data_IF_502650112388
#
_entry.id   IF_502650112388
#
_cell.length_a   1.000
_cell.length_b   1.000
_cell.length_c   1.000
_cell.angle_alpha   90.00
_cell.angle_beta   90.00
_cell.angle_gamma   90.00
#
_symmetry.space_group_name_H-M   'P 1'
#
loop_
_entity.id
_entity.type
_entity.pdbx_description
1 polymer ?
#
# COMPACT_ATOMS: atom_id res chain seq x y z
N UNK A 1 -4.41 3.24 7.90
CA UNK A 1 -3.67 1.81 7.45
C UNK A 1 -2.16 1.63 7.57
N UNK A 2 -1.80 0.47 7.90
CA UNK A 2 -0.25 0.14 7.81
C UNK A 2 -0.11 -0.33 6.73
N UNK A 3 0.45 0.19 5.45
CA UNK A 3 1.33 -0.70 4.38
C UNK A 3 2.06 -0.62 4.26
N UNK A 4 3.44 -0.74 5.36
CA UNK A 4 4.84 -0.97 5.65
C UNK A 4 4.84 -2.82 6.45
N UNK A 5 3.73 -2.73 7.52
CA UNK A 5 3.83 -3.45 7.96
C UNK A 5 4.84 -4.05 8.99
N UNK A 6 4.76 -2.54 9.85
CA UNK A 6 5.83 -2.37 11.22
C UNK A 6 5.14 -1.10 12.06
N UNK A 7 4.08 -0.26 10.93
CA UNK A 7 3.42 0.82 11.81
C UNK A 7 2.51 0.41 12.67
N UNK A 8 2.01 -1.02 12.91
CA UNK A 8 0.86 -1.08 13.71
C UNK A 8 0.61 -0.06 14.58
N UNK A 9 1.75 0.11 15.39
CA UNK A 9 1.59 0.52 16.87
C UNK A 9 1.15 2.24 17.10
N UNK A 10 1.49 2.86 15.64
CA UNK A 10 1.39 4.27 15.08
C UNK A 10 0.35 3.99 14.83
N UNK A 11 -0.11 3.56 13.98
CA UNK A 11 -1.65 3.27 13.24
C UNK A 11 -2.58 3.48 14.49
N UNK A 12 -2.41 2.66 15.46
CA UNK A 12 -3.60 2.31 16.81
C UNK A 12 -3.58 3.86 17.68
N UNK A 13 -2.42 4.60 17.64
CA UNK A 13 -2.28 5.86 18.01
C UNK A 13 -2.95 7.05 17.60
N UNK A 14 -2.91 6.54 16.24
CA UNK A 14 -3.79 8.01 15.29
C UNK A 14 -4.95 7.37 14.72
N UNK A 15 -5.64 6.27 15.25
CA UNK A 15 -7.14 6.04 14.94
C UNK A 15 -7.62 6.55 16.30
N UNK A 16 -8.78 7.22 15.78
CA UNK A 16 -10.23 8.04 16.51
C UNK A 16 -10.86 6.65 16.89
N UNK A 17 -11.36 6.85 18.43
CA UNK A 17 -12.13 6.41 18.82
C UNK A 17 -13.20 5.73 17.92
N UNK A 18 -13.39 4.66 18.04
CA UNK A 18 -14.45 3.56 16.92
C UNK A 18 -13.77 3.39 15.97
N UNK A 19 -12.54 3.71 15.65
CA UNK A 19 -11.91 3.51 14.11
C UNK A 19 -11.27 1.99 13.77
N UNK A 20 -10.88 2.05 12.54
CA UNK A 20 -10.32 1.17 11.95
C UNK A 20 -9.06 1.13 11.68
N UNK A 21 -7.97 0.44 12.00
CA UNK A 21 -7.10 0.03 11.55
C UNK A 21 -7.14 -1.46 10.53
N UNK A 22 -6.14 -1.23 9.05
CA UNK A 22 -5.99 -1.94 8.28
C UNK A 22 -4.61 -2.41 8.15
N UNK A 23 -4.09 -3.86 8.32
CA UNK A 23 -2.59 -3.97 8.05
C UNK A 23 -2.52 -4.92 6.79
N UNK A 24 -1.87 -3.68 5.77
CA UNK A 24 -1.61 -4.39 4.38
C UNK A 24 0.03 -4.91 4.24
N UNK A 25 0.58 -3.51 4.92
CA UNK A 25 2.43 -4.22 4.83
C UNK A 25 2.77 -5.57 5.28
N UNK A 26 3.67 -6.07 4.53
CA UNK A 26 4.32 -7.58 5.36
C UNK A 26 5.66 -7.70 5.20
N UNK A 27 5.85 -8.04 6.44
CA UNK A 27 7.41 -7.77 6.97
C UNK A 27 7.08 -9.33 8.17
N UNK A 28 8.02 -10.41 7.42
CA UNK A 28 7.83 -11.69 8.18
C UNK A 28 8.64 -11.50 9.48
N UNK A 29 9.66 -10.70 10.01
CA UNK A 29 10.36 -10.48 10.97
C UNK A 29 10.22 -9.68 11.76
N UNK A 30 9.55 -8.88 11.25
CA UNK A 30 9.20 -7.41 12.26
C UNK A 30 8.30 -8.26 13.55
N UNK A 31 8.13 -7.87 14.71
CA UNK A 31 7.04 -7.82 15.82
C UNK A 31 6.85 -6.41 16.94
N UNK A 32 6.29 -5.96 15.85
CA UNK A 32 5.46 -4.68 16.51
C UNK A 32 5.18 -4.69 17.80
N UNK A 33 4.85 -4.47 18.98
CA UNK A 33 4.97 -4.35 20.11
C UNK A 33 3.42 -3.46 20.00
N UNK A 34 2.23 -3.93 20.53
CA UNK A 34 0.91 -3.33 20.54
C UNK A 34 0.49 -2.81 21.97
N UNK A 35 -0.68 -1.72 22.39
CA UNK A 35 -0.80 -1.66 23.12
C UNK A 35 -2.26 -1.93 23.23
N UNK A 36 -2.33 -3.26 23.94
CA UNK A 36 -3.68 -3.59 23.91
C UNK A 36 -4.82 -2.90 24.51
N UNK A 37 -4.58 -2.21 25.71
CA UNK A 37 -5.07 -0.87 26.38
C UNK A 37 -5.95 -0.13 26.00
N UNK A 38 -4.97 0.57 24.54
CA UNK A 38 -5.47 1.63 23.73
C UNK A 38 -6.54 0.93 22.82
N UNK A 39 -6.38 -0.41 22.29
CA UNK A 39 -7.41 -1.22 21.50
C UNK A 39 -8.33 -1.07 22.13
N UNK A 40 -8.80 -1.69 23.22
CA UNK A 40 -9.91 -1.54 24.04
C UNK A 40 -10.57 -0.83 24.42
N UNK A 41 -9.82 0.38 25.26
CA UNK A 41 -9.93 1.71 25.59
C UNK A 41 -10.83 2.72 23.97
N UNK A 42 -10.20 2.98 23.66
CA UNK A 42 -11.24 3.42 21.64
C UNK A 42 -12.03 2.51 21.34
N UNK A 43 -13.04 1.43 21.58
CA UNK A 43 -12.64 0.75 20.88
C UNK A 43 -12.80 0.46 19.40
N UNK A 44 -11.29 0.03 18.95
CA UNK A 44 -10.27 0.17 17.52
C UNK A 44 -10.65 -1.53 17.53
N UNK A 45 -11.29 -1.56 16.09
CA UNK A 45 -11.02 -2.54 15.12
C UNK A 45 -9.76 -2.73 14.50
N UNK A 46 -9.12 -3.87 14.26
CA UNK A 46 -7.93 -4.04 13.40
C UNK A 46 -8.34 -5.20 12.74
N UNK A 47 -7.88 -4.95 11.50
CA UNK A 47 -8.35 -5.86 10.21
C UNK A 47 -7.00 -6.31 9.61
N UNK A 48 -6.60 -7.68 9.42
CA UNK A 48 -5.50 -7.96 8.82
C UNK A 48 -6.12 -8.36 7.67
N UNK A 49 -5.29 -7.92 6.54
CA UNK A 49 -5.76 -7.97 4.79
C UNK A 49 -4.55 -8.59 3.81
N UNK A 50 -5.00 -9.44 3.19
CA UNK A 50 -3.50 -10.04 2.10
C UNK A 50 -4.30 -10.21 1.08
N UNK A 51 -3.68 -9.57 0.07
CA UNK A 51 -3.92 -9.62 -1.89
C UNK A 51 -6.03 -9.64 -2.20
N UNK A 52 -6.50 -9.71 -1.30
CA UNK A 52 -8.08 -10.07 -1.24
C UNK A 52 -8.55 -10.87 -2.05
N UNK A 53 -9.55 -11.60 -1.84
CA UNK A 53 -10.26 -12.90 -2.47
C UNK A 53 -10.89 -12.26 -3.48
N UNK A 54 -10.08 -12.63 -4.96
CA UNK A 54 -10.63 -12.21 -6.54
C UNK A 54 -11.36 -10.97 -6.60
N UNK A 55 -10.15 -9.68 -6.14
CA UNK A 55 -10.34 -8.41 -6.33
C UNK A 55 -10.50 -7.74 -8.15
N UNK A 56 -10.38 -8.83 -8.94
CA UNK A 56 -9.84 -8.07 -10.46
C UNK A 56 -11.25 -7.54 -10.89
N UNK A 57 -12.35 -7.95 -11.04
CA UNK A 57 -14.01 -7.66 -11.43
C UNK A 57 -13.98 -6.61 -10.86
N UNK A 58 -14.13 -6.19 -9.78
CA UNK A 58 -14.27 -5.14 -8.96
C UNK A 58 -13.72 -3.96 -9.28
N UNK A 59 -12.24 -4.45 -9.37
CA UNK A 59 -10.60 -3.69 -9.35
C UNK A 59 -10.83 -3.06 -11.30
N UNK A 60 -11.48 -3.63 -11.90
CA UNK A 60 -11.80 -3.12 -13.24
C UNK A 60 -13.00 -2.09 -12.90
N UNK A 61 -14.15 -2.76 -12.56
CA UNK A 61 -15.37 -1.39 -12.64
C UNK A 61 -14.89 -0.57 -11.84
N UNK A 62 -14.37 -0.53 -11.03
CA UNK A 62 -13.80 0.53 -10.23
C UNK A 62 -13.07 1.69 -11.42
N UNK A 63 -11.86 1.14 -12.05
CA UNK A 63 -10.94 1.64 -13.35
C UNK A 63 -11.72 2.43 -13.64
N UNK A 64 -12.90 1.15 -14.33
CA UNK A 64 -13.87 1.99 -15.71
C UNK A 64 -14.84 2.65 -15.09
N UNK A 65 -15.50 3.03 -14.47
CA UNK A 65 -15.96 3.97 -13.33
C UNK A 65 -15.30 5.38 -13.59
N UNK A 66 -13.99 5.53 -13.54
CA UNK A 66 -12.96 6.62 -13.22
C UNK A 66 -12.95 7.23 -12.11
N UNK A 67 -13.94 6.75 -11.13
CA UNK A 67 -13.81 7.01 -9.26
C UNK A 67 -12.22 6.64 -8.97
N UNK A 68 -11.29 6.11 -9.92
CA UNK A 68 -9.73 6.31 -9.23
C UNK A 68 -9.24 6.24 -11.02
N UNK A 69 -8.23 7.43 -10.74
CA UNK A 69 -7.16 7.25 -12.17
C UNK A 69 -5.75 6.78 -11.41
N UNK A 70 -5.13 5.65 -11.07
CA UNK A 70 -3.98 4.89 -11.08
C UNK A 70 -3.22 5.72 -12.42
N UNK A 71 -3.04 6.56 -13.05
CA UNK A 71 -2.39 6.54 -14.07
C UNK A 71 -1.98 7.86 -13.27
N UNK A 72 -2.31 8.94 -12.48
CA UNK A 72 -1.72 9.88 -11.91
C UNK A 72 -0.60 9.15 -10.98
N UNK A 73 -0.68 8.53 -10.60
CA UNK A 73 0.60 7.69 -9.74
C UNK A 73 1.66 7.51 -10.16
N UNK A 74 1.93 7.22 -11.76
CA UNK A 74 2.64 6.50 -12.64
C UNK A 74 3.60 8.44 -12.93
N UNK A 75 4.82 8.25 -11.94
CA UNK A 75 5.85 9.55 -11.92
C UNK A 75 6.73 8.88 -13.04
N UNK A 76 6.93 7.91 -13.63
CA UNK A 76 7.85 7.59 -14.82
C UNK A 76 7.97 6.40 -15.31
N UNK A 77 7.99 6.76 -16.66
CA UNK A 77 7.65 5.67 -18.15
C UNK A 77 9.55 5.56 -18.77
N UNK A 78 9.50 4.50 -18.20
CA UNK A 78 11.19 3.85 -19.18
C UNK A 78 10.73 3.04 -19.71
N UNK A 79 12.20 2.48 -20.88
CA UNK A 79 12.18 1.54 -21.96
C UNK A 79 12.53 0.49 -20.84
N UNK A 80 12.47 -0.83 -21.31
CA UNK A 80 12.77 -1.99 -21.14
C UNK A 80 14.87 -1.85 -20.86
N UNK A 81 15.08 -1.63 -21.60
CA UNK A 81 16.88 -1.18 -21.95
C UNK A 81 17.43 -0.19 -20.64
N UNK A 82 16.39 0.46 -19.92
CA UNK A 82 16.80 1.38 -18.64
C UNK A 82 16.41 0.46 -17.53
N UNK A 83 16.08 -0.48 -17.22
CA UNK A 83 15.15 -1.38 -16.19
C UNK A 83 15.94 -0.84 -14.93
N UNK A 84 17.54 -0.82 -14.68
CA UNK A 84 18.20 -0.73 -13.74
C UNK A 84 18.20 0.95 -13.25
N UNK A 85 18.15 1.66 -13.67
CA UNK A 85 17.55 2.83 -13.64
C UNK A 85 16.48 2.98 -12.75
N UNK A 86 15.22 2.14 -13.11
CA UNK A 86 13.40 2.38 -13.05
C UNK A 86 13.53 1.67 -11.53
N UNK A 87 14.58 0.44 -10.65
CA UNK A 87 14.98 0.31 -9.95
C UNK A 87 15.69 1.01 -8.54
N UNK A 88 16.73 1.82 -9.35
CA UNK A 88 17.24 3.21 -8.55
C UNK A 88 16.72 4.11 -8.32
N UNK A 89 15.61 4.96 -9.05
CA UNK A 89 14.27 5.64 -8.86
C UNK A 89 13.38 4.85 -7.34
N UNK A 90 13.22 4.13 -7.46
CA UNK A 90 12.54 3.08 -6.62
C UNK A 90 13.22 3.10 -5.06
N UNK A 91 14.63 2.70 -5.39
CA UNK A 91 14.93 2.71 -3.97
C UNK A 91 15.19 4.03 -3.40
N UNK A 92 16.03 4.93 -4.41
CA UNK A 92 16.00 6.11 -3.54
C UNK A 92 14.80 6.65 -3.60
N UNK A 93 13.45 6.64 -3.43
CA UNK A 93 12.25 7.24 -3.12
C UNK A 93 12.05 8.33 -4.15
N UNK A 94 12.65 8.45 -4.93
CA UNK A 94 12.46 9.18 -6.06
C UNK A 94 11.28 9.00 -7.01
N UNK A 95 10.47 7.79 -7.09
CA UNK A 95 9.42 7.72 -7.59
C UNK A 95 8.42 7.59 -7.05
N UNK A 96 6.99 7.29 -7.27
CA UNK A 96 6.00 6.69 -6.94
C UNK A 96 5.76 5.18 -7.66
N UNK A 97 5.62 5.38 -8.94
CA UNK A 97 5.13 4.67 -9.86
C UNK A 97 5.89 4.23 -10.86
N UNK A 98 7.08 3.64 -11.20
CA UNK A 98 7.65 3.57 -12.40
C UNK A 98 6.90 2.39 -13.55
N UNK A 99 6.76 2.84 -14.98
CA UNK A 99 6.23 1.75 -15.37
C UNK A 99 7.54 1.38 -16.30
N UNK A 100 7.28 -0.05 -17.20
CA UNK A 100 8.19 -0.35 -18.11
C UNK A 100 7.88 -0.53 -19.32
N UNK A 101 8.06 0.38 -20.35
CA UNK A 101 7.68 -0.09 -21.32
C UNK A 101 8.12 -0.73 -22.59
N UNK A 102 7.33 -2.27 -22.43
CA UNK A 102 7.62 -3.04 -23.40
C UNK A 102 7.49 -2.94 -25.18
N UNK A 103 8.07 -2.32 -25.57
CA UNK A 103 7.51 -2.21 -26.96
C UNK A 103 8.80 -1.91 -27.95
N UNK A 104 8.67 -2.06 -29.20
CA UNK A 104 9.82 -1.80 -29.92
C UNK A 104 10.02 0.27 -30.04
N UNK A 105 11.56 0.29 -29.72
CA UNK A 105 12.17 1.71 -29.42
C UNK A 105 12.33 2.14 -30.95
#
# INVERSE_FOLDING_TARGET
VDAVGNQVDTAIKLARRGGQVILFGLRPHDRPAVNQYTITRYDLTIHGTFVGLNPFEQTIQLLESRRVQPSALITHRIPLSRLAEGVELMRSGRSMKVTVEIGDS
#
